data_IF_299350978304
#
_entry.id   IF_299350978304
#
_cell.length_a   1.000
_cell.length_b   1.000
_cell.length_c   1.000
_cell.angle_alpha   90.00
_cell.angle_beta   90.00
_cell.angle_gamma   90.00
#
_symmetry.space_group_name_H-M   'P 1'
#
loop_
_entity.id
_entity.type
_entity.pdbx_description
1 polymer ?
#
# COMPACT_ATOMS: atom_id res chain seq x y z
N UNK A 1 -9.48 12.16 4.14
CA UNK A 1 -8.55 12.56 3.37
C UNK A 1 -8.23 11.48 2.32
N UNK A 2 -8.50 11.56 0.57
CA UNK A 2 -8.73 10.58 0.11
C UNK A 2 -7.67 10.76 -0.91
N UNK A 3 -6.80 9.55 -1.14
CA UNK A 3 -5.80 8.97 -1.92
C UNK A 3 -6.71 8.81 -3.50
N UNK A 4 -5.14 9.42 -4.56
CA UNK A 4 -5.67 9.13 -5.62
C UNK A 4 -4.97 7.64 -6.16
N UNK A 5 -5.25 6.70 -6.94
CA UNK A 5 -4.99 4.68 -6.33
C UNK A 5 -4.45 5.43 -8.06
N UNK A 6 -2.98 5.03 -8.65
CA UNK A 6 -2.19 4.92 -9.87
C UNK A 6 -2.08 3.62 -10.04
N UNK A 7 -3.14 3.01 -11.07
CA UNK A 7 -3.02 1.55 -11.41
C UNK A 7 -1.96 1.14 -12.79
N UNK A 8 -1.13 0.38 -12.59
CA UNK A 8 0.20 0.53 -14.16
C UNK A 8 0.14 -0.97 -14.19
N UNK A 9 -0.98 -1.57 -15.43
CA UNK A 9 -1.10 -2.75 -16.16
C UNK A 9 -0.80 -2.11 -17.81
N UNK A 10 -0.58 -3.52 -18.19
CA UNK A 10 -0.70 -3.53 -19.61
C UNK A 10 -2.19 -3.37 -20.52
N UNK A 11 -2.43 -2.55 -21.24
CA UNK A 11 -3.21 -2.14 -21.86
C UNK A 11 -2.98 -1.90 -23.76
N UNK A 12 -3.50 -1.89 -24.68
CA UNK A 12 -2.89 -1.96 -26.10
C UNK A 12 -1.17 -1.59 -26.51
N UNK A 13 -0.92 -0.18 -26.37
CA UNK A 13 0.43 -0.12 -26.67
C UNK A 13 1.37 0.53 -25.20
N UNK A 14 0.17 0.74 -24.18
CA UNK A 14 0.23 1.16 -22.71
C UNK A 14 1.45 -0.22 -22.50
N UNK A 15 2.65 -0.49 -22.01
CA UNK A 15 3.63 -1.05 -21.47
C UNK A 15 3.52 -0.80 -19.57
N UNK A 16 2.37 -0.90 -19.22
CA UNK A 16 2.67 0.04 -17.48
C UNK A 16 3.47 1.06 -17.59
N UNK A 17 3.61 1.79 -18.41
CA UNK A 17 4.71 3.35 -17.85
C UNK A 17 3.56 3.93 -17.34
N UNK A 18 2.14 4.51 -18.28
CA UNK A 18 1.51 5.29 -17.63
C UNK A 18 0.05 4.89 -17.11
N UNK A 19 -0.25 5.21 -15.71
CA UNK A 19 -1.22 4.75 -14.94
C UNK A 19 -2.69 5.44 -15.33
N UNK A 20 -3.64 4.55 -14.99
CA UNK A 20 -5.00 4.88 -14.50
C UNK A 20 -4.87 5.41 -13.54
N UNK A 21 -5.94 6.25 -13.49
CA UNK A 21 -6.24 7.35 -12.07
C UNK A 21 -7.56 6.71 -11.47
N UNK A 22 -7.80 6.05 -10.65
CA UNK A 22 -8.47 5.51 -9.53
C UNK A 22 -8.82 6.88 -8.58
N UNK A 23 -10.20 7.14 -8.23
CA UNK A 23 -10.55 8.12 -7.14
C UNK A 23 -11.55 7.49 -6.83
N UNK A 24 -12.61 6.87 -7.62
CA UNK A 24 -14.06 6.11 -6.99
C UNK A 24 -14.28 4.47 -7.16
N UNK A 25 -15.29 4.05 -6.66
CA UNK A 25 -15.39 2.68 -6.94
C UNK A 25 -15.81 2.40 -8.19
N UNK A 26 -16.38 3.58 -9.02
CA UNK A 26 -16.46 2.93 -10.21
C UNK A 26 -15.56 2.99 -10.89
N UNK A 27 -14.67 3.68 -10.72
CA UNK A 27 -12.89 3.95 -11.58
C UNK A 27 -12.60 2.55 -10.71
N UNK A 28 -12.14 2.03 -9.42
CA UNK A 28 -11.81 0.71 -9.52
C UNK A 28 -12.52 -0.35 -10.54
N UNK A 29 -13.68 -0.47 -10.09
CA UNK A 29 -14.70 -1.64 -10.73
C UNK A 29 -13.98 -1.47 -12.79
N UNK A 30 -14.44 -0.46 -13.59
CA UNK A 30 -13.79 -0.44 -14.97
C UNK A 30 -12.64 -0.41 -14.44
N UNK A 31 -11.36 -0.25 -14.19
CA UNK A 31 -10.35 -0.54 -13.79
C UNK A 31 -9.45 -2.00 -14.16
N UNK A 32 -10.22 -2.70 -13.03
CA UNK A 32 -10.07 -4.04 -12.59
C UNK A 32 -10.91 -4.80 -13.84
N UNK A 33 -12.00 -4.05 -14.45
CA UNK A 33 -12.53 -4.73 -15.90
C UNK A 33 -11.35 -4.80 -16.58
N UNK A 34 -10.75 -3.54 -17.04
CA UNK A 34 -9.86 -3.28 -18.29
C UNK A 34 -8.14 -3.96 -17.92
N UNK A 35 -7.96 -4.43 -16.99
CA UNK A 35 -7.03 -5.54 -16.69
C UNK A 35 -6.94 -7.21 -17.06
N UNK A 36 -8.56 -7.31 -17.37
CA UNK A 36 -8.78 -8.75 -17.27
C UNK A 36 -8.99 -8.88 -19.13
N UNK A 37 -9.19 -7.41 -19.51
CA UNK A 37 -9.48 -7.19 -21.42
C UNK A 37 -8.30 -7.90 -21.84
N UNK A 38 -6.63 -8.50 -21.47
CA UNK A 38 -5.49 -8.52 -21.66
C UNK A 38 -4.44 -9.01 -20.48
N UNK A 39 -4.28 -10.30 -21.54
CA UNK A 39 -3.02 -10.74 -20.43
C UNK A 39 -1.60 -10.09 -19.73
N UNK A 40 -1.42 -9.94 -18.31
CA UNK A 40 -0.53 -9.37 -17.89
C UNK A 40 0.36 -9.96 -17.86
N UNK A 41 1.80 -9.50 -18.44
CA UNK A 41 2.69 -10.08 -18.50
C UNK A 41 3.72 -9.78 -17.42
N UNK A 42 3.55 -8.62 -16.61
CA UNK A 42 4.08 -8.62 -14.70
C UNK A 42 2.54 -8.38 -14.15
N UNK A 43 2.45 -8.55 -12.82
CA UNK A 43 1.22 -8.54 -12.38
C UNK A 43 0.77 -6.54 -12.27
N UNK A 44 -0.18 -6.53 -11.89
CA UNK A 44 -0.60 -5.16 -11.76
C UNK A 44 0.39 -4.42 -10.69
N UNK A 45 1.00 -2.82 -11.19
CA UNK A 45 0.97 -2.38 -9.45
C UNK A 45 0.33 -1.23 -9.57
N UNK A 46 -0.18 -1.21 -7.70
CA UNK A 46 -0.37 0.02 -7.09
C UNK A 46 0.23 1.14 -6.58
N UNK A 47 -0.34 2.39 -6.76
CA UNK A 47 0.53 3.26 -5.47
C UNK A 47 -0.62 4.39 -5.71
N UNK A 48 -0.69 5.07 -3.89
CA UNK A 48 -1.19 6.24 -4.07
C UNK A 48 -0.89 7.66 -4.06
N UNK A 49 -1.14 8.16 -5.49
CA UNK A 49 -0.45 9.16 -5.62
C UNK A 49 0.17 10.44 -4.71
N UNK A 50 -0.61 10.24 -4.01
CA UNK A 50 -0.16 11.56 -3.01
C UNK A 50 0.62 11.35 -1.55
N UNK A 51 1.20 9.96 -1.65
CA UNK A 51 2.53 9.14 -0.70
C UNK A 51 3.46 9.80 -0.97
N UNK A 52 4.51 9.47 -0.12
CA UNK A 52 5.78 9.58 -0.88
C UNK A 52 6.67 8.83 -1.24
N UNK A 53 7.63 9.21 -1.73
CA UNK A 53 8.43 8.81 -2.82
C UNK A 53 9.40 8.92 -2.59
N UNK A 54 10.53 8.11 -2.50
CA UNK A 54 12.39 7.52 -2.14
C UNK A 54 12.88 7.60 -3.22
N UNK A 55 14.40 7.98 -3.17
CA UNK A 55 15.80 7.52 -4.40
C UNK A 55 15.42 8.78 -5.24
N UNK A 56 16.24 8.57 -6.20
CA UNK A 56 16.30 9.31 -7.72
C UNK A 56 15.14 8.06 -8.53
N UNK A 57 14.62 7.46 -8.61
CA UNK A 57 13.91 6.50 -8.95
C UNK A 57 12.61 7.02 -8.65
N UNK A 58 12.30 7.71 -8.00
CA UNK A 58 11.04 8.08 -7.38
C UNK A 58 10.07 6.73 -6.49
N UNK A 59 10.40 5.85 -5.66
CA UNK A 59 10.09 4.57 -5.66
C UNK A 59 8.99 4.80 -4.79
N UNK A 60 7.52 4.61 -4.79
CA UNK A 60 6.61 4.27 -3.85
C UNK A 60 6.90 3.80 -2.30
N UNK A 61 7.20 4.96 -1.17
CA UNK A 61 6.90 4.32 -0.17
C UNK A 61 6.12 2.85 0.18
N UNK A 62 4.74 2.76 0.19
CA UNK A 62 3.76 1.76 -0.22
C UNK A 62 3.62 1.77 -1.83
N UNK A 63 3.24 -0.13 -1.83
CA UNK A 63 2.65 0.24 -3.47
C UNK A 63 2.36 -1.56 -2.94
N UNK A 64 1.24 -1.60 -3.54
CA UNK A 64 0.46 -3.23 -4.12
C UNK A 64 1.22 -3.74 -5.55
N UNK A 65 1.23 -5.33 -5.45
CA UNK A 65 1.20 -5.82 -6.54
C UNK A 65 -0.29 -6.84 -7.03
N UNK A 66 -0.88 -6.76 -7.71
CA UNK A 66 -2.01 -7.47 -7.66
C UNK A 66 -2.64 -8.44 -9.45
N UNK A 67 -2.56 -9.62 -9.16
CA UNK A 67 -3.52 -11.10 -9.97
C UNK A 67 -4.12 -10.84 -9.88
N UNK A 68 -4.85 -11.23 -10.91
CA UNK A 68 -6.56 -12.00 -11.13
C UNK A 68 -7.13 -13.19 -11.81
N UNK A 69 -7.58 -13.47 -11.47
CA UNK A 69 -8.23 -14.91 -11.99
C UNK A 69 -8.65 -15.00 -13.46
N UNK A 70 -8.63 -15.27 -14.28
CA UNK A 70 -9.25 -14.74 -15.92
C UNK A 70 -11.15 -14.31 -15.61
N UNK A 71 -11.22 -14.99 -14.94
CA UNK A 71 -12.88 -14.64 -14.72
C UNK A 71 -13.06 -13.21 -13.88
N UNK A 72 -12.17 -12.93 -13.14
CA UNK A 72 -11.98 -11.74 -12.11
C UNK A 72 -12.80 -11.86 -10.80
N UNK A 73 -13.16 -13.30 -10.47
CA UNK A 73 -13.93 -13.63 -9.30
C UNK A 73 -12.69 -13.37 -8.08
N UNK A 74 -11.21 -13.50 -8.07
CA UNK A 74 -10.15 -14.36 -7.49
C UNK A 74 -9.51 -13.29 -7.92
N UNK A 75 -8.92 -12.31 -6.35
CA UNK A 75 -7.59 -11.86 -6.70
C UNK A 75 -6.71 -12.32 -5.74
N UNK A 76 -5.35 -12.36 -5.83
CA UNK A 76 -4.12 -11.87 -4.74
C UNK A 76 -3.67 -10.53 -4.50
N UNK A 77 -3.34 -9.67 -3.69
CA UNK A 77 -2.51 -8.67 -2.84
C UNK A 77 -1.59 -9.11 -2.42
N UNK A 78 -0.06 -8.22 -3.32
CA UNK A 78 0.87 -8.38 -1.93
C UNK A 78 0.81 -6.72 -2.00
N UNK A 79 1.54 -6.50 -1.02
CA UNK A 79 1.54 -5.04 -0.24
C UNK A 79 2.96 -4.80 0.48
N UNK A 80 3.68 -4.03 -0.21
CA UNK A 80 5.37 -3.57 0.46
C UNK A 80 4.73 -2.54 1.07
N UNK A 81 5.26 -2.40 2.26
CA UNK A 81 5.20 -1.18 2.93
C UNK A 81 5.77 -1.39 4.47
N UNK A 82 5.79 -0.21 5.38
CA UNK A 82 6.37 0.07 6.51
C UNK A 82 5.55 -1.07 7.66
N UNK A 83 6.03 -1.75 8.39
CA UNK A 83 4.93 -2.62 9.00
C UNK A 83 4.23 -2.16 10.20
N UNK A 84 4.45 -0.75 10.76
CA UNK A 84 3.75 -1.13 11.59
C UNK A 84 3.34 0.97 11.89
N UNK A 85 3.11 1.51 10.89
CA UNK A 85 2.48 2.66 10.36
C UNK A 85 1.58 3.11 11.22
N UNK A 86 1.00 2.27 11.46
CA UNK A 86 -0.36 2.70 12.72
C UNK A 86 0.17 2.93 14.24
N UNK A 87 0.83 1.63 14.37
CA UNK A 87 1.82 1.92 16.03
C UNK A 87 2.88 3.88 16.10
N UNK A 88 3.21 4.18 14.71
CA UNK A 88 3.97 5.10 14.44
C UNK A 88 3.14 6.59 14.45
N UNK A 89 1.88 6.29 13.75
CA UNK A 89 0.75 7.86 14.27
C UNK A 89 0.74 7.69 15.38
N UNK A 90 0.03 6.58 16.56
CA UNK A 90 -0.20 6.37 17.88
C UNK A 90 1.26 6.58 18.72
N UNK A 91 2.25 6.76 18.53
CA UNK A 91 3.60 7.42 18.94
C UNK A 91 3.50 8.56 18.96
N UNK A 92 3.61 8.97 17.73
CA UNK A 92 3.34 10.26 17.64
C UNK A 92 1.97 11.41 18.26
N UNK A 93 1.15 10.63 17.65
CA UNK A 93 0.10 11.74 18.27
C UNK A 93 0.25 11.40 20.17
N UNK A 94 0.56 10.54 20.97
CA UNK A 94 1.10 10.16 22.12
C UNK A 94 2.09 11.26 22.65
N UNK A 95 2.96 11.06 21.85
CA UNK A 95 3.92 12.35 22.07
C UNK A 95 3.66 13.55 22.13
N UNK A 96 3.10 14.01 20.84
CA UNK A 96 2.27 15.31 20.45
C UNK A 96 1.17 15.30 22.12
N UNK A 97 0.64 14.93 22.78
CA UNK A 97 -0.01 15.33 23.23
C UNK A 97 0.73 15.73 24.92
N UNK A 98 1.47 14.63 24.83
CA UNK A 98 2.45 14.95 25.79
C UNK A 98 3.14 15.35 26.06
N UNK A 99 4.08 16.30 25.07
CA UNK A 99 5.26 16.76 25.14
C UNK A 99 5.34 17.82 24.64
N UNK A 100 3.93 18.57 23.73
CA UNK A 100 4.16 19.85 23.01
C UNK A 100 2.80 20.52 23.72
N UNK A 101 3.30 22.05 24.01
CA UNK A 101 2.00 22.61 24.31
C UNK A 101 0.69 22.65 23.37
N UNK A 102 -0.65 22.98 23.99
CA UNK A 102 -1.64 22.68 23.31
C UNK A 102 -1.40 23.52 21.90
N UNK A 103 -0.57 24.56 21.95
CA UNK A 103 -1.15 26.36 20.76
C UNK A 103 -0.22 25.51 19.60
N UNK A 104 1.05 24.39 19.95
CA UNK A 104 2.17 24.19 18.99
C UNK A 104 1.37 23.20 18.55
N UNK A 105 0.60 22.40 18.84
CA UNK A 105 0.18 21.06 18.73
C UNK A 105 0.03 21.02 17.35
N UNK A 106 0.28 19.90 15.84
CA UNK A 106 0.28 19.50 14.77
C UNK A 106 -1.08 19.22 14.62
N UNK A 107 -1.50 19.08 13.50
CA UNK A 107 -3.16 18.84 13.12
C UNK A 107 -2.99 17.20 12.92
N UNK A 108 -4.01 16.46 12.93
CA UNK A 108 -4.08 15.14 12.72
C UNK A 108 -2.88 14.68 11.26
N UNK A 109 -3.44 15.59 10.56
CA UNK A 109 -2.67 15.49 9.11
C UNK A 109 -1.45 15.55 9.10
N UNK A 110 -0.87 16.67 9.81
CA UNK A 110 0.40 17.03 9.60
C UNK A 110 1.63 15.85 10.64
N UNK A 111 0.56 15.12 11.73
CA UNK A 111 1.02 14.15 12.72
C UNK A 111 1.27 13.40 11.52
N UNK A 112 0.02 12.74 10.88
CA UNK A 112 -0.18 11.33 9.86
C UNK A 112 1.26 12.05 8.77
N UNK A 113 1.30 12.94 8.04
CA UNK A 113 2.27 13.80 6.98
C UNK A 113 4.17 13.56 8.09
N UNK A 114 3.83 13.74 8.99
CA UNK A 114 5.24 13.99 9.76
C UNK A 114 5.74 12.53 10.03
N UNK A 115 4.86 11.99 10.32
CA UNK A 115 5.31 9.87 10.35
C UNK A 115 5.47 9.49 9.11
N UNK A 116 4.60 9.89 8.00
CA UNK A 116 4.84 9.50 6.39
C UNK A 116 6.19 9.86 5.95
N UNK A 117 6.77 11.22 5.85
CA UNK A 117 7.81 12.00 5.63
C UNK A 117 9.17 10.87 5.91
N UNK A 118 9.18 10.44 7.11
CA UNK A 118 10.40 9.86 7.42
C UNK A 118 10.31 8.27 7.59
N UNK A 119 9.55 7.78 7.17
CA UNK A 119 9.22 6.45 6.79
C UNK A 119 10.59 5.65 5.64
N UNK A 120 11.77 4.69 6.08
CA UNK A 120 12.85 4.07 5.64
C UNK A 120 14.01 5.63 4.73
N UNK A 121 14.30 6.31 6.02
CA UNK A 121 15.44 7.22 6.13
C UNK A 121 15.95 6.93 7.38
N UNK A 122 17.29 6.16 7.05
CA UNK A 122 18.40 5.75 8.18
C UNK A 122 19.12 7.01 8.14
N UNK A 123 19.04 7.22 9.44
CA UNK A 123 19.91 8.47 10.23
C UNK A 123 19.34 9.91 10.09
N UNK A 124 19.23 10.56 11.71
CA UNK A 124 18.94 11.34 12.12
C UNK A 124 17.64 12.33 11.43
N UNK A 125 16.31 12.50 12.84
CA UNK A 125 15.34 13.30 12.75
C UNK A 125 15.80 14.41 13.09
N UNK A 126 15.66 15.42 11.92
CA UNK A 126 15.72 16.97 12.83
C UNK A 126 14.44 17.47 12.90
N UNK A 127 13.49 17.59 13.20
CA UNK A 127 12.32 18.38 13.45
C UNK A 127 12.62 19.96 14.05
N UNK A 128 13.08 20.26 12.86
CA UNK A 128 12.82 21.77 13.01
C UNK A 128 11.93 22.45 13.56
N UNK A 129 11.59 22.28 14.56
CA UNK A 129 10.89 23.49 15.84
C UNK A 129 11.81 24.12 15.73
N UNK A 130 11.59 25.80 15.71
CA UNK A 130 12.08 26.59 16.37
C UNK A 130 12.07 26.95 17.85
N UNK A 131 12.63 26.17 18.27
CA UNK A 131 13.25 25.49 19.63
C UNK A 131 13.77 24.50 20.24
N UNK A 132 14.84 24.61 20.32
CA UNK A 132 15.86 23.61 20.88
C UNK A 132 15.98 23.13 21.99
N UNK A 133 15.20 22.30 22.56
CA UNK A 133 15.27 21.32 23.92
C UNK A 133 14.28 20.82 24.71
N UNK A 134 13.73 19.74 23.57
CA UNK A 134 13.29 18.85 23.73
C UNK A 134 13.60 17.50 22.59
N UNK A 135 13.81 16.50 23.57
CA UNK A 135 14.16 15.04 22.59
C UNK A 135 13.22 14.67 21.41
N UNK A 136 13.82 14.75 20.46
CA UNK A 136 13.05 13.79 18.92
C UNK A 136 12.43 12.54 19.13
N UNK A 137 11.72 12.21 19.34
CA UNK A 137 10.59 11.24 18.95
C UNK A 137 11.16 10.11 17.64
N UNK A 138 12.13 9.54 17.78
CA UNK A 138 12.77 8.70 16.84
C UNK A 138 12.12 7.23 16.05
N UNK A 139 11.04 7.32 15.26
CA UNK A 139 10.37 6.10 14.87
C UNK A 139 11.00 5.20 13.36
N UNK A 140 11.91 4.19 13.55
CA UNK A 140 12.31 3.98 12.07
C UNK A 140 11.08 3.13 11.87
N UNK A 141 11.04 3.09 10.89
CA UNK A 141 9.73 1.99 10.50
C UNK A 141 10.55 1.11 9.37
N UNK A 142 11.25 -0.47 9.91
CA UNK A 142 11.43 -1.37 8.97
C UNK A 142 10.02 -1.79 7.62
N UNK A 143 10.21 -1.75 6.38
CA UNK A 143 9.74 -1.95 5.51
C UNK A 143 9.45 -3.45 5.27
N UNK A 144 8.75 -4.12 5.22
CA UNK A 144 8.50 -5.66 4.73
C UNK A 144 6.98 -5.92 3.83
N UNK A 145 7.18 -7.07 3.51
CA UNK A 145 6.22 -7.23 2.50
C UNK A 145 5.01 -7.99 2.85
N UNK A 146 3.70 -8.36 2.62
CA UNK A 146 2.31 -9.34 3.11
C UNK A 146 1.79 -9.60 1.76
N UNK A 147 1.20 -10.81 1.74
CA UNK A 147 0.08 -10.78 1.25
C UNK A 147 -1.10 -11.08 1.82
N UNK A 148 -2.40 -10.79 1.28
CA UNK A 148 -3.52 -11.07 1.81
C UNK A 148 -3.57 -12.40 2.10
N UNK A 149 -4.60 -12.90 2.70
CA UNK A 149 -5.34 -14.21 3.98
C UNK A 149 -5.94 -14.21 3.87
N UNK A 150 -6.40 -15.65 3.58
CA UNK A 150 -8.11 -16.77 3.93
C UNK A 150 -7.59 -17.94 4.58
N UNK A 151 -8.33 -18.23 5.42
CA UNK A 151 -8.96 -19.53 5.99
C UNK A 151 -9.62 -20.33 5.05
N UNK A 152 -10.23 -19.66 4.04
CA UNK A 152 -11.34 -20.29 3.20
C UNK A 152 -10.63 -20.08 2.07
N UNK A 153 -10.08 -21.27 1.32
CA UNK A 153 -8.93 -21.53 0.54
C UNK A 153 -9.62 -21.20 -0.69
N UNK A 154 -9.11 -20.51 -1.79
CA UNK A 154 -9.76 -20.35 -3.21
C UNK A 154 -9.67 -22.25 -3.48
N UNK A 155 -11.22 -21.90 -4.25
CA UNK A 155 -11.40 -23.62 -4.74
C UNK A 155 -9.95 -23.88 -5.77
N UNK A 156 -9.77 -25.36 -5.99
CA UNK A 156 -9.14 -25.74 -6.92
C UNK A 156 -9.09 -25.75 -7.98
N UNK A 157 -9.84 -25.58 -8.66
CA UNK A 157 -10.36 -24.91 -10.12
C UNK A 157 -9.08 -23.39 -10.20
N UNK A 158 -9.64 -22.73 -9.38
CA UNK A 158 -8.87 -21.19 -9.25
C UNK A 158 -7.41 -21.34 -9.95
N UNK A 159 -7.06 -20.12 -11.01
CA UNK A 159 -5.60 -21.00 -11.54
C UNK A 159 -4.46 -20.11 -10.53
N UNK A 160 -3.54 -20.46 -10.66
CA UNK A 160 -2.21 -19.95 -10.16
C UNK A 160 -1.79 -18.46 -10.53
N UNK A 161 -1.69 -17.52 -8.82
CA UNK A 161 -1.63 -16.52 -9.60
C UNK A 161 -0.38 -15.81 -8.84
N UNK A 162 0.18 -14.74 -9.54
CA UNK A 162 1.75 -14.39 -9.54
C UNK A 162 1.77 -13.04 -9.15
N UNK A 163 2.91 -12.99 -7.75
CA UNK A 163 3.21 -11.45 -7.30
C UNK A 163 4.28 -11.11 -8.71
N UNK A 164 5.47 -12.09 -9.24
CA UNK A 164 5.70 -11.98 -10.30
C UNK A 164 6.08 -12.87 -11.09
N UNK A 165 5.60 -12.46 -12.50
CA UNK A 165 5.52 -13.87 -13.19
C UNK A 165 7.06 -14.36 -14.14
N UNK A 166 7.56 -13.33 -13.86
CA UNK A 166 9.16 -12.65 -14.58
C UNK A 166 9.72 -14.20 -13.60
N UNK A 167 9.84 -14.05 -12.72
CA UNK A 167 10.36 -14.88 -11.22
C UNK A 167 9.70 -15.67 -11.21
N UNK A 168 8.77 -16.68 -11.40
CA UNK A 168 7.48 -17.38 -11.46
C UNK A 168 7.26 -17.77 -9.73
N UNK A 169 7.42 -16.36 -9.12
CA UNK A 169 6.97 -16.11 -7.52
C UNK A 169 5.69 -16.49 -7.60
N UNK A 170 4.96 -17.59 -7.14
CA UNK A 170 3.85 -17.72 -6.70
C UNK A 170 2.78 -16.88 -5.52
N UNK A 171 1.58 -16.34 -5.56
CA UNK A 171 0.88 -16.03 -4.46
C UNK A 171 0.75 -17.41 -3.66
N UNK A 172 0.79 -17.59 -2.23
CA UNK A 172 0.02 -18.64 -1.36
C UNK A 172 -1.13 -19.39 -1.74
N UNK A 173 -1.72 -20.56 -2.05
CA UNK A 173 -2.92 -20.27 -2.10
C UNK A 173 -4.24 -19.86 -1.14
N UNK A 174 -3.52 -19.72 0.20
CA UNK A 174 -3.96 -18.96 1.09
C UNK A 174 -4.25 -17.45 1.06
N UNK A 175 -3.39 -16.63 0.05
CA UNK A 175 -3.66 -15.68 -0.12
C UNK A 175 -4.87 -14.81 -1.26
N UNK A 176 -5.12 -16.47 -1.83
CA UNK A 176 -6.11 -15.82 -2.48
C UNK A 176 -7.41 -15.68 -2.36
N UNK A 177 -8.21 -14.18 -2.33
CA UNK A 177 -9.77 -13.94 -1.83
C UNK A 177 -10.33 -13.63 -2.80
N UNK A 178 -11.77 -13.75 -2.57
CA UNK A 178 -12.86 -13.27 -3.20
C UNK A 178 -12.51 -11.29 -3.82
N UNK A 179 -12.76 -11.17 -5.10
CA UNK A 179 -12.12 -9.80 -5.84
C UNK A 179 -13.15 -8.47 -5.11
N UNK A 180 -14.39 -9.06 -4.30
CA UNK A 180 -15.07 -8.41 -3.72
C UNK A 180 -14.17 -7.57 -2.53
N UNK A 181 -13.45 -8.72 -1.94
CA UNK A 181 -12.49 -8.31 -0.68
C UNK A 181 -11.59 -7.45 -0.99
N UNK A 182 -10.78 -7.86 -1.89
CA UNK A 182 -9.92 -7.34 -2.23
C UNK A 182 -10.13 -5.82 -2.92
N UNK A 183 -11.40 -5.40 -3.73
CA UNK A 183 -11.79 -3.89 -3.65
C UNK A 183 -12.23 -3.48 -2.33
N UNK A 184 -12.60 -3.58 -1.60
CA UNK A 184 -13.19 -3.13 -0.10
C UNK A 184 -11.69 -2.65 0.60
N UNK A 185 -10.29 -3.66 0.33
CA UNK A 185 -9.35 -3.23 1.12
C UNK A 185 -8.72 -2.19 -0.04
N UNK A 186 -8.66 -2.51 -1.36
CA UNK A 186 -7.63 -1.09 -1.96
C UNK A 186 -8.81 0.56 -1.78
N UNK A 187 -10.10 0.27 -2.05
CA UNK A 187 -10.80 1.53 -1.32
C UNK A 187 -10.80 1.67 0.38
N UNK A 188 -10.46 1.38 0.81
CA UNK A 188 -9.45 1.67 2.15
C UNK A 188 -8.16 2.48 2.01
N UNK A 189 -7.38 1.09 1.17
CA UNK A 189 -5.93 2.15 1.26
C UNK A 189 -6.25 3.81 0.75
N UNK A 190 -7.36 3.43 -0.31
CA UNK A 190 -7.27 4.88 -0.95
C UNK A 190 -8.00 5.88 0.03
N UNK A 191 -8.50 5.78 0.86
CA UNK A 191 -8.92 6.71 2.10
C UNK A 191 -8.25 6.72 3.56
N UNK A 192 -7.00 5.86 3.54
CA UNK A 192 -6.22 5.80 4.89
C UNK A 192 -4.77 5.67 4.67
N UNK A 193 -4.32 5.59 3.29
CA UNK A 193 -2.89 5.41 2.50
C UNK A 193 -2.24 4.77 4.20
N UNK A 194 -3.07 3.64 4.19
CA UNK A 194 -2.15 2.53 4.76
C UNK A 194 -2.41 1.11 4.91
N UNK A 195 -1.93 -0.17 5.46
CA UNK A 195 -2.30 -1.06 5.07
C UNK A 195 -3.54 -1.56 5.33
N UNK A 196 -4.77 -1.80 4.42
CA UNK A 196 -5.83 -2.17 4.83
C UNK A 196 -6.39 -3.29 5.80
N UNK A 197 -7.46 -3.09 6.92
CA UNK A 197 -7.41 -3.96 8.20
C UNK A 197 -8.93 -4.46 7.60
N UNK A 198 -9.42 -4.32 6.15
CA UNK A 198 -10.71 -5.05 5.86
C UNK A 198 -10.42 -6.15 4.99
N UNK A 199 -9.02 -6.51 5.26
CA UNK A 199 -8.73 -8.16 4.49
C UNK A 199 -7.45 -8.64 5.73
N UNK A 200 -7.54 -10.19 5.51
CA UNK A 200 -6.21 -10.50 6.36
C UNK A 200 -4.97 -10.50 5.83
N UNK A 201 -3.96 -10.46 6.46
CA UNK A 201 -2.47 -10.28 5.96
C UNK A 201 -1.45 -11.24 6.34
N UNK A 202 -0.83 -11.98 5.91
CA UNK A 202 0.44 -12.67 6.34
C UNK A 202 1.73 -12.53 6.07
N UNK A 203 2.07 -12.60 6.88
CA UNK A 203 4.20 -11.92 6.16
C UNK A 203 4.63 -12.66 4.80
N UNK A 204 4.94 -11.91 3.85
CA UNK A 204 5.51 -12.40 2.88
C UNK A 204 6.76 -12.16 2.32
N UNK A 205 8.12 -12.92 2.35
CA UNK A 205 9.29 -12.67 2.57
C UNK A 205 9.65 -12.95 0.69
N UNK A 206 10.08 -12.31 0.40
CA UNK A 206 10.43 -12.23 -1.50
C UNK A 206 11.81 -11.84 -0.92
N UNK A 207 12.27 -12.36 -1.94
CA UNK A 207 13.91 -12.34 -1.67
C UNK A 207 14.25 -11.21 -2.31
#
# INVERSE_FOLDING_TARGET
MSYTLDFYFYKGANRATEPVEVRTESDLKRTLAAILEEPQPHPTQIAARELPRFGPAKIPDRMFKLDLSPAGEYVALHYFGPKDVQRAVRLVKHWVREDLPEQARPTRLQIELMVMRNVGRTHEIDVDTNSPQTGGLDVALERRAWVTYSEDIAPGDVPTLYVDTANETEFPRNAIIPAALARAALLEFAQTGVRPESVQWQPFETY
#
